data_IF_434486319208
#
_entry.id   IF_434486319208
#
_cell.length_a   1.000
_cell.length_b   1.000
_cell.length_c   1.000
_cell.angle_alpha   90.00
_cell.angle_beta   90.00
_cell.angle_gamma   90.00
#
_symmetry.space_group_name_H-M   'P 1'
#
loop_
_entity.id
_entity.type
_entity.pdbx_description
1 polymer ?
#
# COMPACT_ATOMS: atom_id res chain seq x y z
N UNK A 1 -39.42 -76.13 -1.87
CA UNK A 1 -39.12 -75.63 -2.81
C UNK A 1 -38.39 -74.61 -2.94
N UNK A 2 -38.27 -73.51 -2.27
CA UNK A 2 -37.93 -72.14 -2.92
C UNK A 2 -35.94 -71.92 -3.26
N UNK A 3 -36.14 -71.72 -4.66
CA UNK A 3 -34.47 -71.16 -4.90
C UNK A 3 -34.14 -70.49 -4.37
N UNK A 4 -33.23 -70.56 -3.66
CA UNK A 4 -32.10 -69.44 -2.93
C UNK A 4 -31.79 -68.93 -4.11
N UNK A 5 -32.09 -67.52 -4.75
CA UNK A 5 -31.25 -66.54 -5.47
C UNK A 5 -30.07 -66.26 -4.82
N UNK A 6 -29.04 -67.29 -4.92
CA UNK A 6 -27.44 -67.08 -4.77
C UNK A 6 -27.12 -65.84 -5.45
N UNK A 7 -27.63 -64.28 -5.33
CA UNK A 7 -27.25 -63.54 -5.68
C UNK A 7 -25.72 -63.15 -6.33
N UNK A 8 -25.39 -62.81 -7.76
CA UNK A 8 -24.03 -62.94 -8.51
C UNK A 8 -23.05 -61.69 -7.11
N UNK A 9 -22.35 -62.10 -6.93
CA UNK A 9 -21.28 -61.65 -6.43
C UNK A 9 -21.11 -60.16 -6.83
N UNK A 10 -20.92 -58.94 -6.39
CA UNK A 10 -21.30 -57.74 -7.05
C UNK A 10 -19.64 -57.37 -7.16
N UNK A 11 -19.08 -57.12 -8.78
CA UNK A 11 -17.70 -57.42 -9.12
C UNK A 11 -17.04 -55.97 -8.09
N UNK A 12 -16.14 -56.30 -7.61
CA UNK A 12 -16.00 -55.04 -6.35
C UNK A 12 -14.74 -54.27 -7.73
N UNK A 13 -15.02 -54.64 -8.60
CA UNK A 13 -14.09 -53.36 -9.75
C UNK A 13 -14.74 -51.91 -9.52
N UNK A 14 -16.09 -52.05 -9.35
CA UNK A 14 -16.62 -50.99 -9.48
C UNK A 14 -16.24 -49.64 -8.29
N UNK A 15 -16.06 -50.43 -6.93
CA UNK A 15 -16.06 -50.18 -6.06
C UNK A 15 -14.40 -49.24 -5.81
N UNK A 16 -13.47 -50.07 -6.09
CA UNK A 16 -12.08 -49.27 -6.66
C UNK A 16 -11.97 -48.60 -8.14
N UNK A 17 -12.90 -48.32 -8.87
CA UNK A 17 -13.30 -47.70 -10.05
C UNK A 17 -13.77 -45.99 -9.21
N UNK A 18 -14.98 -46.43 -8.16
CA UNK A 18 -15.03 -45.11 -7.55
C UNK A 18 -14.02 -44.27 -6.34
N UNK A 19 -13.73 -45.28 -5.90
CA UNK A 19 -12.42 -44.74 -4.65
C UNK A 19 -10.97 -44.06 -5.78
N UNK A 20 -11.22 -44.95 -6.80
CA UNK A 20 -9.78 -44.52 -7.91
C UNK A 20 -10.39 -42.70 -8.18
N UNK A 21 -11.32 -42.19 -8.51
CA UNK A 21 -12.43 -41.00 -8.84
C UNK A 21 -12.19 -40.28 -7.86
N UNK A 22 -12.58 -40.77 -7.06
CA UNK A 22 -12.83 -39.84 -5.25
C UNK A 22 -11.51 -39.51 -4.84
N UNK A 23 -10.15 -40.44 -5.16
CA UNK A 23 -8.98 -39.85 -5.07
C UNK A 23 -8.06 -39.07 -5.87
N UNK A 24 -8.20 -39.32 -7.10
CA UNK A 24 -7.99 -38.73 -8.32
C UNK A 24 -8.83 -37.35 -7.90
N UNK A 25 -9.98 -36.79 -7.57
CA UNK A 25 -10.97 -35.71 -7.65
C UNK A 25 -9.79 -34.77 -6.34
N UNK A 26 -9.76 -35.23 -5.51
CA UNK A 26 -9.18 -34.72 -4.24
C UNK A 26 -7.54 -34.28 -4.66
N UNK A 27 -6.87 -35.23 -5.33
CA UNK A 27 -5.14 -35.05 -5.30
C UNK A 27 -4.95 -33.88 -6.35
N UNK A 28 -6.38 -33.72 -7.44
CA UNK A 28 -6.83 -32.23 -8.14
C UNK A 28 -7.08 -31.16 -7.35
N UNK A 29 -7.92 -31.08 -6.35
CA UNK A 29 -8.02 -29.86 -5.53
C UNK A 29 -6.66 -29.71 -4.72
N UNK A 30 -6.41 -30.52 -4.27
CA UNK A 30 -4.59 -30.43 -3.50
C UNK A 30 -3.50 -29.11 -4.59
N UNK A 31 -3.52 -30.07 -5.46
CA UNK A 31 -2.44 -30.02 -6.64
C UNK A 31 -3.30 -28.62 -7.25
N UNK A 32 -4.28 -28.17 -6.99
CA UNK A 32 -4.41 -26.61 -7.57
C UNK A 32 -3.87 -25.91 -6.24
N UNK A 33 -3.83 -25.91 -5.10
CA UNK A 33 -3.81 -25.16 -3.50
C UNK A 33 -2.27 -25.40 -3.52
N UNK A 34 -1.35 -26.58 -3.60
CA UNK A 34 -0.31 -26.35 -3.07
C UNK A 34 0.81 -25.72 -3.84
N UNK A 35 0.49 -24.90 -4.62
CA UNK A 35 1.72 -23.55 -5.33
C UNK A 35 1.26 -22.33 -4.34
N UNK A 36 0.26 -22.28 -3.59
CA UNK A 36 -0.08 -21.34 -2.32
C UNK A 36 0.00 -21.39 -0.60
N UNK A 37 0.09 -23.46 -0.49
CA UNK A 37 0.27 -23.81 0.55
C UNK A 37 0.99 -24.48 0.50
N UNK A 38 1.78 -24.54 1.21
CA UNK A 38 3.11 -25.69 1.54
C UNK A 38 2.30 -26.67 1.99
N UNK A 39 1.60 -26.37 3.13
CA UNK A 39 0.69 -27.34 4.15
C UNK A 39 0.52 -28.80 2.85
N UNK A 40 -0.43 -28.54 1.75
CA UNK A 40 -1.02 -29.49 1.47
C UNK A 40 0.30 -30.36 0.39
N UNK A 41 0.91 -30.25 0.32
CA UNK A 41 2.35 -30.69 -0.48
C UNK A 41 2.18 -32.23 0.35
N UNK A 42 2.71 -31.93 1.20
CA UNK A 42 2.82 -33.53 2.13
C UNK A 42 1.34 -34.57 1.92
N UNK A 43 0.00 -34.23 2.32
CA UNK A 43 -1.23 -34.59 1.73
C UNK A 43 -1.41 -35.19 0.00
N UNK A 44 -0.74 -33.90 -0.85
CA UNK A 44 -0.72 -34.36 -1.77
C UNK A 44 0.18 -35.59 -2.50
N UNK A 45 1.30 -35.64 -1.89
CA UNK A 45 2.29 -36.98 -2.41
C UNK A 45 1.91 -37.92 -1.85
N UNK A 46 1.31 -38.19 -0.30
CA UNK A 46 0.69 -39.39 0.15
C UNK A 46 -0.65 -39.75 -0.47
N UNK A 47 -1.76 -38.86 -0.72
CA UNK A 47 -2.55 -39.19 -1.99
C UNK A 47 -2.36 -40.01 -3.23
N UNK A 48 -1.23 -38.98 -3.63
CA UNK A 48 -0.52 -39.28 -4.91
C UNK A 48 -0.19 -41.08 -5.06
N UNK A 49 1.30 -41.25 -3.94
CA UNK A 49 1.82 -42.94 -3.70
C UNK A 49 0.46 -44.06 -3.48
N UNK A 50 -0.52 -43.47 -2.64
CA UNK A 50 -1.82 -44.04 -2.38
C UNK A 50 -2.48 -44.61 -3.69
N UNK A 51 -2.47 -43.81 -4.52
CA UNK A 51 -3.22 -43.88 -6.05
C UNK A 51 -2.86 -44.78 -6.98
N UNK A 52 -1.32 -44.29 -6.63
CA UNK A 52 -0.29 -45.26 -7.90
C UNK A 52 -0.27 -46.54 -7.36
N UNK A 53 -0.59 -47.29 -6.07
CA UNK A 53 -0.66 -48.47 -5.68
C UNK A 53 -2.05 -49.01 -6.26
N UNK A 54 -2.70 -48.49 -6.09
CA UNK A 54 -4.75 -48.50 -5.81
C UNK A 54 -4.71 -49.00 -7.47
N UNK A 55 -4.00 -48.13 -8.40
CA UNK A 55 -3.80 -48.63 -9.82
C UNK A 55 -3.09 -49.52 -10.55
N UNK A 56 -2.00 -50.12 -9.59
CA UNK A 56 -0.98 -51.27 -9.88
C UNK A 56 -2.06 -52.13 -9.34
N UNK A 57 -2.28 -52.53 -8.51
CA UNK A 57 -3.38 -53.53 -8.11
C UNK A 57 -4.36 -54.40 -8.64
N UNK A 58 -5.57 -52.73 -9.28
CA UNK A 58 -6.55 -53.12 -10.15
C UNK A 58 -6.24 -53.84 -11.84
N UNK A 59 -4.54 -52.86 -12.35
CA UNK A 59 -4.28 -53.34 -13.15
C UNK A 59 -4.02 -54.54 -13.45
N UNK A 60 -3.15 -55.00 -12.27
CA UNK A 60 -3.26 -56.58 -12.50
C UNK A 60 -4.55 -57.77 -12.17
N UNK A 61 -5.23 -57.26 -11.43
CA UNK A 61 -6.55 -57.61 -11.62
C UNK A 61 -7.26 -57.60 -13.28
N UNK A 62 -7.29 -56.52 -13.53
CA UNK A 62 -7.55 -56.48 -15.16
C UNK A 62 -6.82 -57.33 -16.16
N UNK A 63 -5.20 -57.22 -15.59
CA UNK A 63 -4.37 -58.50 -16.84
C UNK A 63 -4.77 -59.86 -16.74
N UNK A 64 -5.14 -60.21 -15.28
CA UNK A 64 -5.64 -61.58 -14.52
C UNK A 64 -6.80 -62.25 -15.52
N UNK A 65 -7.75 -60.46 -15.59
CA UNK A 65 -9.47 -61.03 -15.69
C UNK A 65 -9.08 -61.36 -17.56
N UNK A 66 -8.35 -60.64 -18.14
CA UNK A 66 -7.87 -61.01 -19.69
C UNK A 66 -6.82 -62.14 -20.07
N UNK A 67 -5.90 -62.24 -19.20
CA UNK A 67 -5.43 -64.20 -19.35
C UNK A 67 -6.28 -65.41 -19.75
N UNK A 68 -7.40 -65.05 -18.42
CA UNK A 68 -8.07 -65.82 -17.68
C UNK A 68 -9.29 -66.45 -18.39
N UNK A 69 -9.66 -65.76 -19.33
CA UNK A 69 -11.05 -65.73 -20.45
C UNK A 69 -12.04 -65.41 -19.47
N UNK A 70 -12.23 -63.95 -19.80
CA UNK A 70 -12.93 -62.82 -19.20
C UNK A 70 -14.56 -62.88 -19.18
N UNK A 71 -15.10 -64.25 -20.03
CA UNK A 71 -16.33 -64.85 -20.49
C UNK A 71 -16.19 -65.79 -18.89
N UNK A 72 -15.54 -66.13 -18.46
CA UNK A 72 -15.42 -67.24 -17.14
C UNK A 72 -15.97 -66.15 -15.99
N UNK A 73 -15.84 -64.87 -15.90
CA UNK A 73 -16.72 -63.65 -15.02
C UNK A 73 -17.53 -62.86 -15.46
N UNK A 74 -17.61 -63.27 -16.83
CA UNK A 74 -19.05 -62.25 -17.39
C UNK A 74 -19.07 -61.31 -17.18
N UNK A 75 -17.22 -61.08 -17.86
CA UNK A 75 -17.17 -59.81 -17.98
C UNK A 75 -16.31 -59.58 -19.73
N UNK A 76 -17.66 -58.43 -20.18
CA UNK A 76 -17.95 -58.66 -21.76
C UNK A 76 -17.03 -58.01 -22.38
N UNK A 77 -16.13 -58.26 -23.61
CA UNK A 77 -14.90 -57.66 -24.35
C UNK A 77 -15.20 -55.85 -23.94
N UNK A 78 -16.41 -55.34 -24.41
CA UNK A 78 -16.64 -53.73 -24.24
C UNK A 78 -16.50 -53.70 -22.92
N UNK A 79 -16.68 -54.26 -21.61
CA UNK A 79 -16.52 -54.07 -20.49
C UNK A 79 -15.31 -54.06 -20.13
N UNK A 80 -14.22 -55.26 -20.21
CA UNK A 80 -12.75 -55.39 -20.40
C UNK A 80 -12.10 -53.86 -21.02
N UNK A 81 -12.37 -53.30 -22.45
CA UNK A 81 -12.42 -52.23 -22.66
C UNK A 81 -12.39 -50.95 -22.11
N UNK A 82 -13.57 -50.97 -21.64
CA UNK A 82 -13.98 -49.41 -20.81
C UNK A 82 -12.63 -49.56 -19.16
N UNK A 83 -12.64 -50.23 -18.58
CA UNK A 83 -11.72 -51.07 -17.69
C UNK A 83 -10.26 -50.53 -17.66
N UNK A 84 -9.68 -50.87 -19.31
CA UNK A 84 -8.57 -50.43 -19.19
C UNK A 84 -8.49 -49.12 -19.82
N UNK A 85 -9.15 -48.79 -20.78
CA UNK A 85 -9.46 -46.98 -20.76
C UNK A 85 -9.47 -46.49 -19.66
N UNK A 86 -10.47 -46.36 -18.64
CA UNK A 86 -10.37 -45.93 -17.35
C UNK A 86 -9.28 -45.73 -16.62
N UNK A 87 -8.25 -47.17 -16.44
CA UNK A 87 -6.77 -47.32 -16.11
C UNK A 87 -5.47 -46.20 -16.64
N UNK A 88 -6.03 -46.62 -18.34
CA UNK A 88 -4.80 -45.25 -18.89
C UNK A 88 -5.03 -44.10 -18.80
N UNK A 89 -6.70 -43.88 -18.42
CA UNK A 89 -6.52 -42.31 -18.21
C UNK A 89 -6.31 -42.05 -17.08
N UNK A 90 -6.74 -42.80 -16.06
CA UNK A 90 -6.27 -42.03 -14.43
C UNK A 90 -4.48 -42.20 -14.42
N UNK A 91 -3.76 -43.24 -14.94
CA UNK A 91 -2.66 -43.41 -14.91
C UNK A 91 -1.66 -41.93 -15.73
N UNK A 92 -2.49 -41.99 -16.59
CA UNK A 92 -2.00 -40.14 -17.44
C UNK A 92 -2.43 -38.93 -16.72
N UNK A 93 -3.64 -39.04 -15.81
CA UNK A 93 -3.72 -37.96 -14.50
C UNK A 93 -3.16 -38.15 -13.55
N UNK A 94 -2.97 -39.00 -12.87
CA UNK A 94 -1.37 -39.61 -11.97
C UNK A 94 -0.06 -38.74 -12.35
N UNK A 95 0.04 -39.11 -13.60
CA UNK A 95 1.67 -38.64 -13.99
C UNK A 95 1.32 -36.88 -14.32
N UNK A 96 0.58 -36.56 -14.71
CA UNK A 96 0.39 -35.32 -14.83
C UNK A 96 0.54 -34.60 -13.25
N UNK A 97 -0.17 -34.88 -12.17
CA UNK A 97 -0.26 -34.58 -11.02
C UNK A 97 0.87 -34.55 -10.21
N UNK A 98 1.40 -35.77 -10.09
CA UNK A 98 3.06 -36.10 -9.50
C UNK A 98 3.97 -35.17 -10.44
N UNK A 99 4.01 -35.21 -11.74
CA UNK A 99 4.81 -33.63 -12.18
C UNK A 99 4.75 -32.74 -11.61
N UNK A 100 3.49 -32.04 -11.37
CA UNK A 100 3.16 -31.02 -10.90
C UNK A 100 3.61 -30.87 -9.43
N UNK A 101 3.70 -31.82 -8.51
CA UNK A 101 3.99 -32.18 -6.97
C UNK A 101 5.82 -31.77 -6.88
N UNK A 102 6.59 -32.34 -8.04
CA UNK A 102 7.60 -32.60 -8.11
C UNK A 102 8.09 -31.23 -8.56
N UNK A 103 7.62 -30.36 -9.64
CA UNK A 103 7.83 -29.33 -9.91
C UNK A 103 7.41 -28.14 -8.49
N UNK A 104 6.96 -28.51 -7.68
CA UNK A 104 6.36 -27.82 -6.13
C UNK A 104 7.37 -28.03 -5.21
N UNK A 105 7.95 -28.99 -5.17
CA UNK A 105 9.68 -29.38 -3.92
C UNK A 105 10.58 -29.03 -4.41
N UNK A 106 10.87 -28.09 -6.18
CA UNK A 106 11.71 -27.74 -6.58
C UNK A 106 11.94 -26.18 -5.11
N UNK A 107 13.87 -25.98 -5.06
CA UNK A 107 14.02 -25.23 -3.91
C UNK A 107 13.98 -23.84 -4.61
N UNK A 108 12.96 -22.84 -5.88
CA UNK A 108 12.63 -22.26 -6.37
C UNK A 108 11.26 -21.63 -6.07
N UNK A 109 10.49 -22.70 -5.74
CA UNK A 109 9.45 -22.85 -5.12
C UNK A 109 9.35 -22.27 -3.77
N UNK A 110 10.14 -22.21 -2.67
CA UNK A 110 10.71 -22.02 -1.53
C UNK A 110 10.71 -20.75 -1.58
N UNK A 111 11.83 -20.31 -2.77
CA UNK A 111 12.11 -18.98 -2.49
C UNK A 111 10.81 -18.19 -3.17
N UNK A 112 9.79 -18.33 -3.72
CA UNK A 112 8.97 -17.52 -4.39
C UNK A 112 7.90 -17.29 -3.21
N UNK A 113 8.17 -18.29 -2.33
CA UNK A 113 7.11 -17.91 -0.73
C UNK A 113 7.71 -17.44 -0.09
N UNK A 114 9.01 -17.32 0.38
CA UNK A 114 9.98 -16.41 1.08
C UNK A 114 9.73 -14.87 0.39
N UNK A 115 9.88 -14.62 -1.09
CA UNK A 115 9.98 -13.75 -1.54
C UNK A 115 8.65 -12.65 -1.05
N UNK A 116 6.93 -13.50 -1.41
CA UNK A 116 6.15 -12.87 -1.61
C UNK A 116 5.64 -12.33 0.17
N UNK A 117 6.23 -13.36 1.23
CA UNK A 117 6.01 -12.86 2.60
C UNK A 117 7.00 -11.95 2.71
N UNK A 118 8.22 -11.46 2.05
CA UNK A 118 8.64 -10.14 2.44
C UNK A 118 8.28 -9.03 1.50
N UNK A 119 7.82 -9.07 0.39
CA UNK A 119 6.77 -7.92 -0.11
C UNK A 119 5.67 -7.78 0.68
N UNK A 120 4.81 -9.01 1.30
CA UNK A 120 3.26 -8.39 2.38
C UNK A 120 4.78 -7.51 3.77
N UNK A 121 5.18 -7.96 3.98
CA UNK A 121 6.16 -7.15 5.18
C UNK A 121 6.47 -5.63 4.70
N UNK A 122 6.77 -5.42 3.54
CA UNK A 122 7.10 -4.58 2.76
C UNK A 122 5.90 -3.36 2.61
N UNK A 123 4.76 -3.80 2.01
CA UNK A 123 3.57 -3.52 1.90
C UNK A 123 2.91 -2.76 3.11
N UNK A 124 3.15 -3.46 4.49
CA UNK A 124 2.51 -3.47 5.67
C UNK A 124 2.92 -2.27 6.32
N UNK A 125 4.39 -2.20 6.11
CA UNK A 125 5.47 -1.21 6.55
C UNK A 125 4.86 0.19 6.15
N UNK A 126 4.33 0.08 4.36
CA UNK A 126 4.44 1.50 3.56
C UNK A 126 2.53 1.98 4.03
N UNK A 127 1.84 0.98 4.26
CA UNK A 127 0.71 1.12 5.01
C UNK A 127 0.91 2.31 6.22
N UNK A 128 1.38 1.89 6.93
CA UNK A 128 1.80 2.78 8.04
C UNK A 128 2.47 3.86 8.18
N UNK A 129 3.19 3.90 6.67
CA UNK A 129 3.59 5.29 6.16
C UNK A 129 3.01 6.44 5.77
N UNK A 130 1.85 5.64 4.89
CA UNK A 130 0.65 6.39 4.34
C UNK A 130 -0.12 7.17 5.69
N UNK A 131 -0.81 6.80 6.88
CA UNK A 131 -1.33 6.87 7.55
C UNK A 131 -0.55 8.06 8.66
N UNK A 132 0.63 8.04 8.74
CA UNK A 132 1.59 9.10 8.95
C UNK A 132 1.45 10.41 8.58
N UNK A 133 1.70 10.07 6.83
CA UNK A 133 1.65 11.26 5.99
C UNK A 133 -0.05 11.92 6.03
N UNK A 134 -1.08 10.99 6.15
CA UNK A 134 -2.93 11.61 6.07
C UNK A 134 -3.01 12.38 7.68
N UNK A 135 -2.69 11.93 8.71
CA UNK A 135 -1.95 12.77 9.85
C UNK A 135 -1.61 14.33 9.59
N UNK A 136 -0.35 13.88 8.95
CA UNK A 136 0.43 15.57 9.23
C UNK A 136 -0.27 16.16 8.05
N UNK A 137 -0.67 15.62 6.50
CA UNK A 137 -1.45 16.34 6.08
C UNK A 137 -2.95 17.16 6.36
N UNK A 138 -3.56 15.97 7.77
CA UNK A 138 -5.09 16.48 7.96
C UNK A 138 -4.48 17.93 9.33
N UNK A 139 -3.48 18.10 9.85
CA UNK A 139 -2.45 19.44 10.95
C UNK A 139 -2.27 20.15 9.71
N UNK A 140 -1.51 19.89 8.64
CA UNK A 140 -1.21 20.98 8.05
C UNK A 140 -2.63 21.42 7.17
N UNK A 141 -3.66 21.08 6.74
CA UNK A 141 -4.78 21.51 6.54
C UNK A 141 -5.86 22.22 7.42
N UNK A 142 -5.75 22.02 9.13
CA UNK A 142 -6.00 22.62 9.96
C UNK A 142 -5.31 23.77 9.76
N UNK A 143 -4.12 24.04 9.95
CA UNK A 143 -2.89 25.13 10.48
C UNK A 143 -3.22 25.94 8.91
N UNK A 144 -3.09 25.62 7.88
CA UNK A 144 -4.12 26.70 6.86
C UNK A 144 -5.30 26.99 6.64
N UNK A 145 -6.46 26.39 7.23
CA UNK A 145 -7.37 26.82 7.72
C UNK A 145 -7.58 28.23 9.01
N UNK A 146 -6.54 27.95 9.47
CA UNK A 146 -6.35 28.79 11.10
C UNK A 146 -5.77 30.06 10.45
N UNK A 147 -4.25 30.23 9.76
CA UNK A 147 -3.75 30.91 8.71
C UNK A 147 -5.02 31.23 8.18
N UNK A 148 -5.55 30.66 7.61
CA UNK A 148 -6.53 31.96 6.58
C UNK A 148 -7.01 32.78 7.18
N UNK A 149 -7.88 32.23 8.34
CA UNK A 149 -8.89 32.87 9.43
C UNK A 149 -7.99 34.22 9.43
N UNK A 150 -6.55 33.99 10.53
CA UNK A 150 -6.10 35.32 10.75
C UNK A 150 -5.57 36.05 9.91
N UNK A 151 -5.63 35.71 8.33
CA UNK A 151 -4.83 36.86 7.09
C UNK A 151 -6.32 37.54 6.99
N UNK A 152 -7.50 36.65 6.92
CA UNK A 152 -8.74 37.94 6.96
C UNK A 152 -8.93 38.62 8.16
N UNK A 153 -8.65 38.70 9.20
CA UNK A 153 -9.26 39.05 10.19
C UNK A 153 -7.50 39.95 10.32
N UNK A 154 -6.18 40.06 9.91
CA UNK A 154 -5.56 40.88 9.17
C UNK A 154 -5.93 41.98 8.02
N UNK A 155 -6.66 41.65 7.13
CA UNK A 155 -6.85 42.20 6.07
C UNK A 155 -7.79 43.35 6.74
N UNK A 156 -8.95 42.90 7.50
CA UNK A 156 -9.74 43.87 8.53
C UNK A 156 -8.88 45.10 9.80
N UNK A 157 -7.65 44.56 10.26
CA UNK A 157 -6.93 45.37 11.54
C UNK A 157 -6.10 46.48 10.30
N UNK A 158 -5.85 46.19 8.98
CA UNK A 158 -5.02 46.92 8.65
C UNK A 158 -5.76 48.29 7.72
N UNK A 159 -7.06 48.16 8.05
CA UNK A 159 -8.13 48.96 7.54
C UNK A 159 -7.95 49.72 8.47
N UNK A 160 -8.01 49.60 9.89
CA UNK A 160 -7.93 50.31 11.70
C UNK A 160 -6.29 51.06 11.36
N UNK A 161 -5.20 50.28 11.27
CA UNK A 161 -3.86 50.73 10.99
C UNK A 161 -3.65 52.12 9.69
N UNK A 162 -4.56 52.04 8.94
CA UNK A 162 -4.72 53.15 7.64
C UNK A 162 -5.39 54.24 7.85
N UNK A 163 -6.41 53.82 8.86
CA UNK A 163 -6.70 54.44 9.31
C UNK A 163 -6.23 55.79 10.74
N UNK A 164 -5.27 54.70 11.32
CA UNK A 164 -4.81 55.68 12.07
C UNK A 164 -3.76 56.33 11.81
N UNK A 165 -2.63 55.99 10.72
CA UNK A 165 -1.81 56.51 9.61
C UNK A 165 -2.14 57.84 9.47
N UNK A 166 -3.53 57.92 8.67
CA UNK A 166 -4.00 58.97 7.92
C UNK A 166 -4.42 60.30 9.77
N UNK A 167 -4.21 59.90 10.62
CA UNK A 167 -4.55 60.60 11.62
C UNK A 167 -3.38 61.36 11.94
N UNK A 168 -2.24 59.90 12.07
CA UNK A 168 -0.94 60.28 12.51
C UNK A 168 -0.43 61.71 11.63
N UNK A 169 -0.40 61.15 9.94
CA UNK A 169 0.00 62.26 9.00
C UNK A 169 -0.71 63.53 9.26
N UNK A 170 -2.27 63.52 9.24
CA UNK A 170 -2.78 64.83 9.89
C UNK A 170 -2.08 65.70 11.06
N UNK A 171 -1.95 65.13 12.38
CA UNK A 171 -1.41 65.55 13.39
C UNK A 171 0.49 66.20 12.97
N UNK A 172 1.07 65.21 12.48
CA UNK A 172 2.57 65.37 11.88
C UNK A 172 2.69 66.68 11.59
N UNK A 173 1.12 66.94 9.98
CA UNK A 173 1.66 68.46 8.93
C UNK A 173 0.76 69.61 10.26
N UNK A 174 0.07 69.44 11.00
CA UNK A 174 -0.14 70.60 11.99
C UNK A 174 1.31 71.03 12.84
N UNK A 175 1.80 69.77 13.27
CA UNK A 175 3.07 70.21 13.94
C UNK A 175 3.95 70.97 12.92
N UNK A 176 4.16 70.14 11.74
CA UNK A 176 5.35 71.14 10.66
C UNK A 176 4.51 72.26 10.51
N UNK A 177 3.34 73.04 10.48
CA UNK A 177 2.83 74.37 9.87
C UNK A 177 3.23 74.87 11.47
N UNK A 178 3.22 74.19 12.92
CA UNK A 178 4.16 75.06 13.79
C UNK A 178 5.17 75.51 14.02
N UNK A 179 5.98 74.06 13.51
CA UNK A 179 7.42 74.46 13.33
C UNK A 179 7.95 75.24 12.15
N UNK A 180 7.13 75.90 10.92
CA UNK A 180 7.41 76.55 10.29
C UNK A 180 7.37 77.91 11.06
N UNK A 181 6.24 77.94 11.54
CA UNK A 181 5.88 79.59 12.23
C UNK A 181 6.85 80.08 13.80
N UNK A 182 7.34 78.80 14.18
CA UNK A 182 8.35 79.11 15.02
C UNK A 182 9.72 79.43 14.78
N UNK A 183 9.94 78.88 13.75
CA UNK A 183 11.45 79.48 12.81
C UNK A 183 11.40 80.45 12.21
N UNK A 184 9.94 81.10 11.67
CA UNK A 184 10.27 82.52 11.01
C UNK A 184 10.17 83.19 12.30
N UNK A 185 9.32 82.92 13.41
CA UNK A 185 10.01 84.46 15.02
C UNK A 185 11.17 83.96 15.22
N UNK A 186 12.12 82.93 14.92
CA UNK A 186 13.13 83.05 15.90
C UNK A 186 14.13 83.81 15.21
N UNK A 187 14.03 83.83 13.63
CA UNK A 187 14.91 84.33 12.84
C UNK A 187 15.30 85.77 12.65
N UNK A 188 13.86 86.65 12.96
CA UNK A 188 13.68 88.13 13.11
C UNK A 188 14.01 88.68 14.39
N UNK A 189 14.19 87.94 15.19
CA UNK A 189 14.49 88.46 16.48
C UNK A 189 15.99 88.15 16.37
N UNK A 190 16.71 87.44 16.44
CA UNK A 190 18.03 86.88 17.29
C UNK A 190 19.07 87.40 15.67
N UNK A 191 18.52 87.51 14.47
CA UNK A 191 19.40 88.34 13.12
C UNK A 191 19.35 89.42 13.58
N UNK A 192 18.47 90.40 14.04
CA UNK A 192 18.64 91.76 14.42
C UNK A 192 19.63 92.50 15.50
N UNK A 193 19.94 91.63 16.80
CA UNK A 193 20.24 91.66 17.70
C UNK A 193 21.64 91.74 17.34
N UNK A 194 21.96 90.43 17.13
CA UNK A 194 23.45 90.08 16.57
C UNK A 194 24.04 91.21 15.81
N UNK A 195 23.54 91.93 14.45
CA UNK A 195 23.73 92.84 13.96
C UNK A 195 24.57 94.06 14.65
N UNK A 196 23.49 94.17 16.08
CA UNK A 196 24.04 95.07 16.35
C UNK A 196 24.84 95.13 17.70
N UNK A 197 24.95 94.21 17.83
CA UNK A 197 26.28 93.81 19.17
C UNK A 197 27.70 93.82 18.52
N UNK A 198 27.56 93.24 16.87
CA UNK A 198 28.53 92.91 16.62
C UNK A 198 29.24 94.75 15.69
N UNK A 199 28.41 95.43 15.54
CA UNK A 199 28.12 96.90 15.60
C UNK A 199 29.11 97.71 16.59
N UNK A 200 28.27 97.34 17.58
CA UNK A 200 28.75 97.92 18.81
C UNK A 200 30.44 97.52 19.36
N UNK A 201 30.88 95.98 19.12
CA UNK A 201 31.83 95.31 19.55
C UNK A 201 32.96 96.19 18.37
N UNK A 202 32.45 95.88 16.94
CA UNK A 202 32.91 97.04 15.95
C UNK A 202 33.63 98.25 16.60
N UNK A 203 32.73 99.71 16.89
CA UNK A 203 33.21 100.58 17.33
C UNK A 203 33.79 100.44 18.75
N UNK A 204 33.78 100.35 19.68
CA UNK A 204 34.48 100.00 20.97
C UNK A 204 36.02 99.62 20.49
N UNK A 205 36.55 98.12 19.87
CA UNK A 205 37.95 98.33 19.29
C UNK A 205 38.24 99.64 18.26
N UNK A 206 37.22 99.97 17.32
CA UNK A 206 37.96 101.32 17.00
C UNK A 206 38.71 102.23 17.83
N UNK A 207 37.71 102.74 18.87
CA UNK A 207 37.85 103.98 19.68
C UNK A 207 39.13 103.24 20.83
N UNK A 208 39.14 101.53 21.19
CA UNK A 208 40.32 101.31 21.70
C UNK A 208 41.65 101.59 21.06
N UNK A 209 41.90 101.18 19.62
CA UNK A 209 42.68 101.89 18.96
C UNK A 209 43.19 102.59 18.91
N UNK A 210 42.32 103.76 18.56
CA UNK A 210 42.45 105.58 18.32
C UNK A 210 43.03 105.58 19.69
N UNK A 211 42.70 105.21 21.35
CA UNK A 211 42.64 105.85 22.16
C UNK A 211 44.05 105.35 22.58
N UNK A 212 44.86 104.11 22.06
CA UNK A 212 46.21 103.63 22.76
C UNK A 212 47.42 104.30 21.58
#
# INVERSE_FOLDING_TARGET
>A
MAVSERGMPRDPYWDYEHDIKQALSHAEKLSREAPFDASVRTPLGNTLDGLRQDLSDVKETVRIVEQSDANRFGIDAHELERRKEFLSQSEQALQRLSRASVALDTPASTSLAWEREQQQMLLANQDQALDTIGSSLSTLRSQAQLIGQETDEHVLMLGELDADVDRAQTRLQRVMIQMDRFVARTDARVGGWCVWILVAILLLLLLLVFIA
#
